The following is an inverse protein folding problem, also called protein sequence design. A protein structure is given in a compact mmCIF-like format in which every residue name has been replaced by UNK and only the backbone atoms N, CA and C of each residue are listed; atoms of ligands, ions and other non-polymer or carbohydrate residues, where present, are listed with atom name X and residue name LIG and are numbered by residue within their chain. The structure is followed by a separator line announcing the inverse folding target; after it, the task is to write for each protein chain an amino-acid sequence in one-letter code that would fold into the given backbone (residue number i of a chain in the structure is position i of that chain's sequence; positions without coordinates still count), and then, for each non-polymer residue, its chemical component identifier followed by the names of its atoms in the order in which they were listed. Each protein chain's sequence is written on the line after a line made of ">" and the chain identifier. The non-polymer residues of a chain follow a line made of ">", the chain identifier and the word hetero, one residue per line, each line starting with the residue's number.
data_IF_219123246286
#
_entry.id   IF_219123246286
#
_cell.length_a   1.000
_cell.length_b   1.000
_cell.length_c   1.000
_cell.angle_alpha   90.00
_cell.angle_beta   90.00
_cell.angle_gamma   90.00
#
_symmetry.space_group_name_H-M   'P 1'
#
loop_
_entity.id
_entity.type
_entity.pdbx_description
1 polymer ?
#
# COMPACT_ATOMS: atom_id res chain seq x y z
N UNK A 1 -40.49 0.21 52.45
CA UNK A 1 -40.39 -0.78 51.63
C UNK A 1 -40.28 -0.01 50.04
N UNK A 2 -38.81 -0.11 49.70
CA UNK A 2 -38.31 0.67 48.27
C UNK A 2 -38.65 -0.41 47.19
N UNK A 3 -39.24 -0.40 46.80
CA UNK A 3 -39.78 -1.32 45.36
C UNK A 3 -38.35 -0.86 44.31
N UNK A 4 -37.30 -1.72 44.45
CA UNK A 4 -36.17 -1.41 43.63
C UNK A 4 -36.77 -1.32 42.09
N UNK A 5 -36.84 -0.64 41.30
CA UNK A 5 -36.98 -0.13 39.78
C UNK A 5 -36.19 -0.80 39.14
N UNK A 6 -36.53 -2.40 38.56
CA UNK A 6 -35.38 -3.13 37.70
C UNK A 6 -35.29 -2.36 36.77
N UNK A 7 -34.26 -1.98 36.40
CA UNK A 7 -34.45 -1.61 34.97
C UNK A 7 -34.75 -2.37 33.69
N UNK A 8 -35.76 -2.43 32.96
CA UNK A 8 -36.48 -3.22 32.28
C UNK A 8 -35.35 -3.09 31.07
N UNK A 9 -35.25 -4.70 30.10
CA UNK A 9 -34.56 -4.51 29.33
C UNK A 9 -35.11 -3.89 27.66
N UNK A 10 -35.12 -2.74 27.58
CA UNK A 10 -34.83 -2.07 27.04
C UNK A 10 -33.65 -1.95 25.74
N UNK A 11 -33.62 -2.09 24.42
CA UNK A 11 -33.14 -1.65 23.30
C UNK A 11 -31.73 -2.42 23.16
N UNK A 12 -32.08 -4.08 23.11
CA UNK A 12 -31.53 -4.69 21.84
C UNK A 12 -32.12 -4.72 20.87
N UNK A 13 -31.33 -3.70 19.66
CA UNK A 13 -31.80 -3.23 18.57
C UNK A 13 -32.31 -4.63 17.93
N UNK A 14 -33.41 -4.82 16.66
CA UNK A 14 -34.16 -5.64 16.27
C UNK A 14 -33.24 -6.27 15.10
N UNK A 15 -32.98 -7.84 14.76
CA UNK A 15 -31.99 -8.19 14.19
C UNK A 15 -32.49 -7.67 12.40
N UNK A 16 -33.53 -7.47 12.00
CA UNK A 16 -33.57 -7.10 10.72
C UNK A 16 -33.02 -5.55 10.72
N UNK A 17 -32.67 -4.68 11.61
CA UNK A 17 -32.36 -3.11 11.42
C UNK A 17 -31.14 -3.17 11.50
N UNK A 18 -29.92 -4.02 12.66
CA UNK A 18 -29.00 -4.74 11.99
C UNK A 18 -28.40 -5.01 10.92
N UNK A 19 -29.42 -5.87 10.29
CA UNK A 19 -29.18 -6.45 9.11
C UNK A 19 -29.16 -5.27 7.96
N UNK A 20 -30.03 -4.22 8.11
CA UNK A 20 -29.89 -3.29 7.10
C UNK A 20 -28.68 -2.12 7.38
N UNK A 21 -28.40 -2.19 8.36
CA UNK A 21 -26.99 -1.04 9.05
C UNK A 21 -25.93 -1.44 8.06
N UNK A 22 -26.05 -2.60 8.65
CA UNK A 22 -24.74 -3.76 7.63
C UNK A 22 -24.26 -3.70 6.10
N UNK A 23 -25.73 -3.87 5.66
CA UNK A 23 -25.80 -3.83 4.46
C UNK A 23 -25.81 -2.32 3.87
N UNK A 24 -25.98 -1.30 4.34
CA UNK A 24 -25.75 0.00 4.50
C UNK A 24 -24.24 0.23 4.17
N UNK A 25 -23.71 0.01 5.19
CA UNK A 25 -22.30 0.17 5.73
C UNK A 25 -21.48 -0.82 4.30
N UNK A 26 -21.90 -1.98 4.22
CA UNK A 26 -21.32 -2.95 3.01
C UNK A 26 -21.18 -2.32 1.68
N UNK A 27 -22.66 -1.13 1.32
CA UNK A 27 -22.75 -0.21 -0.05
C UNK A 27 -21.63 0.68 0.19
N UNK A 28 -21.32 1.52 0.81
CA UNK A 28 -20.64 2.66 1.57
C UNK A 28 -18.88 2.10 0.90
N UNK A 29 -18.23 0.79 1.68
CA UNK A 29 -17.27 0.66 1.38
C UNK A 29 -16.85 0.00 0.22
N UNK A 30 -18.10 -0.63 -0.45
CA UNK A 30 -18.15 -1.01 -2.17
C UNK A 30 -17.75 0.38 -2.68
N UNK A 31 -18.77 1.22 -2.64
CA UNK A 31 -18.45 2.49 -3.39
C UNK A 31 -17.11 3.44 -3.65
N UNK A 32 -17.11 3.20 -1.91
CA UNK A 32 -15.22 3.54 -1.72
C UNK A 32 -14.57 2.91 -2.44
N UNK A 33 -14.38 1.20 -2.26
CA UNK A 33 -13.48 0.91 -3.50
C UNK A 33 -13.54 1.11 -4.93
N UNK A 34 -14.83 0.77 -4.76
CA UNK A 34 -14.52 1.30 -6.54
C UNK A 34 -14.10 2.72 -7.14
N UNK A 35 -14.57 3.61 -6.14
CA UNK A 35 -14.10 5.49 -6.36
C UNK A 35 -12.32 5.15 -6.13
N UNK A 36 -11.91 4.62 -4.85
CA UNK A 36 -10.00 4.13 -4.83
C UNK A 36 -9.72 3.15 -6.16
N UNK A 37 -10.05 2.32 -6.92
CA UNK A 37 -9.99 2.01 -8.34
C UNK A 37 -9.84 2.77 -9.49
N UNK A 38 -11.00 3.55 -9.85
CA UNK A 38 -11.22 4.43 -10.49
C UNK A 38 -9.95 5.53 -10.49
N UNK A 39 -10.19 6.04 -9.28
CA UNK A 39 -8.91 7.28 -9.13
C UNK A 39 -7.83 6.64 -9.42
N UNK A 40 -7.26 5.30 -9.14
CA UNK A 40 -5.72 4.81 -9.25
C UNK A 40 -5.54 4.67 -10.55
N UNK A 41 -7.00 3.99 -11.55
CA UNK A 41 -6.68 3.74 -12.92
C UNK A 41 -6.63 4.90 -13.56
N UNK A 42 -7.14 6.13 -13.33
CA UNK A 42 -6.74 7.24 -13.86
C UNK A 42 -5.76 8.12 -13.86
N UNK A 43 -4.91 7.43 -12.46
CA UNK A 43 -3.80 8.69 -12.32
C UNK A 43 -4.31 9.77 -11.40
N UNK A 44 -5.38 10.06 -11.11
CA UNK A 44 -5.89 10.97 -10.51
C UNK A 44 -5.10 11.33 -9.14
N UNK A 45 -5.01 10.03 -8.35
CA UNK A 45 -4.30 10.63 -6.74
C UNK A 45 -3.15 9.86 -7.07
N UNK A 46 -2.19 9.79 -5.87
CA UNK A 46 -0.98 9.00 -5.97
C UNK A 46 -0.87 7.86 -5.32
N UNK A 47 -0.34 7.03 -5.71
CA UNK A 47 -0.58 5.75 -5.60
C UNK A 47 -0.55 4.90 -3.89
N UNK A 48 0.45 6.13 -3.08
CA UNK A 48 0.62 5.69 -1.66
C UNK A 48 -0.34 6.10 -0.88
N UNK A 49 -1.33 7.31 -1.64
CA UNK A 49 -2.68 7.96 -1.10
C UNK A 49 -3.89 6.66 -1.10
N UNK A 50 -4.11 6.22 -2.72
CA UNK A 50 -4.79 4.67 -2.90
C UNK A 50 -4.51 3.68 -2.14
N UNK A 51 -3.19 3.48 -1.48
CA UNK A 51 -2.95 2.49 -1.33
C UNK A 51 -3.63 2.35 0.58
N UNK A 52 -3.24 3.57 1.42
CA UNK A 52 -3.97 3.76 1.99
C UNK A 52 -5.80 3.66 2.34
N UNK A 53 -6.48 4.26 1.24
CA UNK A 53 -7.51 4.41 1.39
C UNK A 53 -7.90 2.85 1.48
N UNK A 54 -7.37 1.90 0.36
CA UNK A 54 -7.63 0.71 0.38
C UNK A 54 -7.50 -0.07 1.82
N UNK A 55 -6.69 0.23 2.65
CA UNK A 55 -6.29 -0.04 4.12
C UNK A 55 -7.06 0.05 4.75
N UNK A 56 -8.00 1.10 4.75
CA UNK A 56 -9.00 2.04 5.52
C UNK A 56 -9.87 0.81 5.31
N UNK A 57 -10.77 0.85 4.47
CA UNK A 57 -11.45 -0.13 3.77
C UNK A 57 -11.48 -1.80 4.38
N UNK A 58 -10.43 -1.58 4.25
CA UNK A 58 -10.00 -3.35 4.58
C UNK A 58 -10.19 -3.57 6.30
N UNK A 59 -9.56 -2.31 7.09
CA UNK A 59 -9.83 -2.14 8.05
C UNK A 59 -11.41 -2.06 8.61
N UNK A 60 -12.16 -1.48 7.70
CA UNK A 60 -13.67 -1.51 7.91
C UNK A 60 -14.28 -2.78 7.89
N UNK A 61 -14.30 -3.24 6.77
CA UNK A 61 -14.51 -4.57 6.30
C UNK A 61 -14.22 -5.08 7.50
N UNK A 62 -12.73 -5.81 8.19
CA UNK A 62 -12.83 -6.61 8.83
C UNK A 62 -13.66 -6.35 10.50
N UNK A 63 -13.85 -4.70 10.87
CA UNK A 63 -14.95 -4.46 11.76
C UNK A 63 -16.14 -4.89 11.74
N UNK A 64 -16.84 -5.02 10.30
CA UNK A 64 -18.20 -5.58 10.26
C UNK A 64 -18.13 -6.89 10.34
N UNK A 65 -16.80 -7.70 9.83
CA UNK A 65 -16.92 -9.28 9.64
C UNK A 65 -16.86 -9.06 10.93
N UNK A 66 -16.68 -8.68 12.56
CA UNK A 66 -16.47 -8.88 13.37
C UNK A 66 -18.05 -9.31 14.25
N UNK A 67 -18.32 -7.96 14.31
CA UNK A 67 -19.88 -7.48 14.76
C UNK A 67 -20.95 -8.73 13.44
N UNK A 68 -20.73 -8.96 12.42
CA UNK A 68 -21.71 -9.50 11.77
C UNK A 68 -21.26 -11.47 12.58
N UNK A 69 -20.08 -11.62 12.82
CA UNK A 69 -19.44 -12.89 13.95
C UNK A 69 -20.60 -12.95 14.96
N UNK A 70 -20.24 -12.32 15.74
CA UNK A 70 -20.76 -11.81 17.03
C UNK A 70 -22.55 -12.28 17.14
N UNK A 71 -23.28 -11.63 15.82
CA UNK A 71 -24.59 -11.78 15.79
C UNK A 71 -24.85 -12.88 15.32
N UNK A 72 -24.25 -13.43 14.68
CA UNK A 72 -24.31 -15.03 14.27
C UNK A 72 -24.02 -16.19 15.45
N UNK A 73 -23.15 -15.88 16.54
CA UNK A 73 -23.13 -16.90 17.22
C UNK A 73 -24.13 -16.87 18.29
N UNK A 74 -24.99 -15.37 18.23
CA UNK A 74 -26.54 -15.90 19.35
C UNK A 74 -26.98 -16.88 19.03
N UNK A 75 -27.79 -17.68 19.43
CA UNK A 75 -28.73 -18.99 19.65
C UNK A 75 -29.89 -18.19 19.51
N UNK A 76 -30.57 -17.33 19.93
CA UNK A 76 -32.03 -16.75 20.11
C UNK A 76 -32.52 -16.55 18.43
N UNK A 77 -31.58 -16.64 17.07
CA UNK A 77 -31.77 -15.78 15.58
C UNK A 77 -32.93 -17.05 14.94
N UNK A 78 -33.88 -16.61 14.47
CA UNK A 78 -34.68 -17.24 13.89
C UNK A 78 -33.96 -17.79 12.35
N UNK A 79 -34.37 -18.87 11.53
CA UNK A 79 -33.50 -19.60 10.42
C UNK A 79 -33.71 -18.07 9.77
N UNK A 80 -34.50 -17.50 9.10
CA UNK A 80 -34.54 -16.05 8.07
C UNK A 80 -33.92 -15.21 8.43
N UNK A 81 -33.05 -14.58 9.82
CA UNK A 81 -32.45 -13.60 10.17
C UNK A 81 -30.89 -14.57 10.10
N UNK A 82 -30.74 -15.81 10.25
CA UNK A 82 -29.94 -16.44 10.34
C UNK A 82 -29.22 -16.18 8.82
N UNK A 83 -30.44 -16.68 7.80
CA UNK A 83 -29.96 -16.96 6.44
C UNK A 83 -29.58 -15.27 6.07
N UNK A 84 -29.71 -14.26 6.72
CA UNK A 84 -29.99 -12.98 5.79
C UNK A 84 -28.04 -12.44 6.08
N UNK A 85 -28.16 -12.29 7.42
CA UNK A 85 -26.59 -12.35 8.17
C UNK A 85 -25.32 -13.22 7.31
N UNK A 86 -26.03 -14.32 6.67
CA UNK A 86 -24.89 -15.59 5.95
C UNK A 86 -24.82 -14.78 4.59
N UNK A 87 -25.91 -14.50 3.98
CA UNK A 87 -25.16 -13.65 2.82
C UNK A 87 -24.85 -12.52 2.98
N UNK A 88 -24.74 -11.60 4.40
CA UNK A 88 -24.21 -10.17 4.28
C UNK A 88 -22.97 -10.59 4.58
N UNK A 89 -22.22 -11.96 5.24
CA UNK A 89 -21.37 -11.79 5.71
C UNK A 89 -20.37 -12.87 4.21
N UNK A 90 -21.01 -13.47 3.18
CA UNK A 90 -20.43 -13.89 1.75
C UNK A 90 -20.16 -12.31 1.09
N UNK A 91 -21.13 -11.60 0.98
CA UNK A 91 -21.02 -10.43 0.75
C UNK A 91 -19.76 -9.34 0.67
N UNK A 92 -19.85 -9.67 2.59
CA UNK A 92 -18.08 -9.22 3.11
C UNK A 92 -17.29 -10.02 2.70
N UNK A 93 -17.31 -10.93 2.51
CA UNK A 93 -15.86 -11.79 2.17
C UNK A 93 -15.63 -11.26 0.86
N UNK A 94 -16.66 -11.73 -0.05
CA UNK A 94 -16.38 -10.92 -1.55
C UNK A 94 -15.77 -9.66 -1.43
N UNK A 95 -16.05 -8.47 -1.08
CA UNK A 95 -15.61 -7.05 -1.08
C UNK A 95 -14.23 -7.37 0.05
N UNK A 96 -13.88 -8.22 1.18
CA UNK A 96 -12.75 -8.04 1.41
C UNK A 96 -11.51 -8.67 0.47
N UNK A 97 -11.91 -9.68 -0.11
CA UNK A 97 -11.11 -10.24 -1.07
C UNK A 97 -10.64 -9.58 -2.19
N UNK A 98 -11.79 -8.37 -2.94
CA UNK A 98 -11.34 -7.84 -3.75
C UNK A 98 -10.66 -6.73 -3.42
N UNK A 99 -10.82 -6.27 -2.12
CA UNK A 99 -10.05 -5.37 -1.70
C UNK A 99 -8.64 -5.03 -1.56
N UNK A 100 -8.43 -6.80 -1.49
CA UNK A 100 -7.02 -7.07 -1.21
C UNK A 100 -6.51 -7.15 -2.10
N UNK A 101 -6.84 -8.05 -3.33
CA UNK A 101 -6.25 -8.35 -4.89
C UNK A 101 -5.47 -6.82 -5.40
N UNK A 102 -6.99 -5.32 -5.24
CA UNK A 102 -6.62 -4.32 -5.66
C UNK A 102 -5.32 -3.85 -4.88
N UNK A 103 -5.61 -3.72 -3.57
CA UNK A 103 -4.14 -3.08 -2.72
C UNK A 103 -2.81 -3.95 -3.50
N UNK A 104 -2.83 -5.47 -3.40
CA UNK A 104 -2.02 -5.86 -4.40
C UNK A 104 -1.20 -5.40 -5.15
N UNK A 105 -2.08 -4.59 -6.48
CA UNK A 105 -2.07 -4.39 -7.56
C UNK A 105 -1.35 -3.35 -7.34
N UNK A 106 -2.20 -2.37 -7.19
CA UNK A 106 -1.26 -0.57 -6.74
C UNK A 106 -0.03 -1.16 -6.06
N UNK A 107 0.54 -1.59 -5.47
CA UNK A 107 1.48 -2.02 -4.40
C UNK A 107 2.57 -2.41 -5.44
N UNK A 108 2.24 -3.41 -5.93
CA UNK A 108 3.12 -4.03 -6.97
C UNK A 108 3.37 -2.33 -7.84
N UNK A 109 2.43 -2.26 -8.65
CA UNK A 109 2.74 -0.58 -9.77
C UNK A 109 3.59 0.13 -8.86
N UNK A 110 3.94 0.66 -7.08
CA UNK A 110 3.87 1.32 -6.90
C UNK A 110 5.72 1.50 -6.64
N UNK A 111 6.02 0.26 -6.60
CA UNK A 111 7.11 -1.00 -6.24
C UNK A 111 7.84 -0.80 -8.10
N UNK A 112 7.26 -0.96 -9.21
CA UNK A 112 7.62 -0.93 -10.28
C UNK A 112 7.90 0.59 -10.77
N UNK A 113 7.43 1.51 -10.04
CA UNK A 113 7.36 2.85 -10.46
C UNK A 113 8.74 3.56 -9.98
N UNK A 114 8.85 3.02 -8.34
CA UNK A 114 9.57 3.18 -7.46
C UNK A 114 11.37 2.79 -8.10
N UNK A 115 11.14 0.84 -8.79
CA UNK A 115 12.46 0.70 -9.54
C UNK A 115 12.96 1.59 -10.40
N UNK A 116 11.71 1.90 -10.98
CA UNK A 116 12.49 2.35 -12.95
C UNK A 116 12.80 3.24 -12.47
N UNK A 117 12.26 4.14 -11.44
CA UNK A 117 12.86 5.76 -11.05
C UNK A 117 14.38 5.48 -10.17
N UNK A 118 14.77 4.53 -9.66
CA UNK A 118 16.00 4.28 -9.13
C UNK A 118 17.21 3.51 -10.03
N UNK A 119 16.84 2.73 -11.04
CA UNK A 119 17.43 2.05 -12.29
C UNK A 119 18.07 3.51 -13.21
N UNK A 120 16.62 4.34 -13.43
CA UNK A 120 16.63 5.28 -14.52
C UNK A 120 18.15 6.20 -13.86
N UNK A 121 17.84 6.68 -12.79
CA UNK A 121 18.59 7.28 -12.18
C UNK A 121 20.16 6.90 -12.24
N UNK A 122 20.67 5.75 -11.46
CA UNK A 122 21.70 4.85 -11.45
C UNK A 122 22.26 4.94 -13.04
N UNK A 123 21.55 4.43 -13.97
CA UNK A 123 22.10 4.77 -15.49
C UNK A 123 22.67 6.29 -15.73
N UNK A 124 21.85 7.19 -15.47
CA UNK A 124 22.11 8.39 -15.50
C UNK A 124 23.26 9.05 -15.32
N UNK A 125 23.70 8.50 -13.66
CA UNK A 125 24.94 8.44 -12.94
C UNK A 125 25.88 7.96 -13.46
N UNK A 126 25.86 6.90 -14.23
CA UNK A 126 27.04 6.00 -14.42
C UNK A 126 27.40 6.44 -15.87
N UNK A 127 26.30 6.92 -17.02
CA UNK A 127 26.83 7.64 -17.82
C UNK A 127 27.18 8.99 -17.77
N UNK A 128 27.54 9.84 -17.05
CA UNK A 128 28.13 10.66 -16.71
C UNK A 128 29.75 10.53 -16.12
N UNK A 129 29.39 9.62 -14.97
CA UNK A 129 31.15 8.95 -14.53
C UNK A 129 31.82 8.52 -15.72
N UNK A 130 30.95 7.64 -16.76
CA UNK A 130 32.13 7.55 -18.26
C UNK A 130 32.53 8.42 -19.02
N UNK A 131 31.40 9.54 -19.03
CA UNK A 131 31.42 10.80 -19.47
C UNK A 131 32.87 11.83 -19.42
N UNK A 132 32.89 11.81 -17.93
CA UNK A 132 33.98 12.88 -17.21
C UNK A 132 35.56 11.50 -17.73
N UNK A 133 35.22 10.73 -17.10
CA UNK A 133 36.16 9.89 -17.46
C UNK A 133 37.42 9.96 -18.84
N UNK A 134 35.83 9.98 -20.03
CA UNK A 134 36.55 9.71 -21.21
C UNK A 134 36.71 11.53 -21.27
N UNK A 135 36.55 12.48 -20.44
CA UNK A 135 36.88 13.63 -20.69
C UNK A 135 38.34 14.06 -20.35
N UNK A 136 38.43 13.47 -19.05
CA UNK A 136 40.13 13.50 -18.19
C UNK A 136 40.94 12.68 -19.08
N UNK A 137 40.41 11.80 -19.78
CA UNK A 137 41.43 10.99 -20.74
C UNK A 137 41.68 11.51 -21.89
N UNK A 138 40.96 12.62 -22.50
CA UNK A 138 41.20 13.52 -23.75
C UNK A 138 42.17 14.14 -23.13
N UNK A 139 41.73 14.97 -22.04
CA UNK A 139 42.68 15.99 -21.49
C UNK A 139 44.21 15.68 -21.30
N UNK A 140 44.03 14.21 -20.35
CA UNK A 140 45.70 14.15 -20.08
C UNK A 140 46.22 13.62 -21.76
N UNK A 141 45.76 13.05 -22.72
CA UNK A 141 46.26 12.82 -24.10
C UNK A 141 46.50 13.99 -24.60
N UNK A 142 46.08 14.76 -24.12
CA UNK A 142 46.09 16.57 -25.24
C UNK A 142 47.45 17.20 -24.18
N UNK A 143 47.75 16.50 -22.82
CA UNK A 143 49.00 17.53 -22.50
C UNK A 143 50.47 16.64 -23.08
N UNK A 144 50.50 18.11 -23.10
CA UNK A 144 52.43 18.00 -23.49
C UNK A 144 53.28 17.11 -22.33
N UNK A 145 54.03 15.83 -22.84
CA UNK A 145 55.16 15.64 -22.22
C UNK A 145 55.93 15.90 -20.83
N UNK A 146 56.79 17.42 -20.87
CA UNK A 146 56.85 18.10 -20.18
C UNK A 146 55.94 18.25 -19.07
N UNK A 147 54.85 18.84 -19.21
CA UNK A 147 53.62 19.00 -18.40
C UNK A 147 53.36 17.37 -17.12
N UNK A 148 53.30 16.69 -18.11
CA UNK A 148 52.85 14.87 -17.45
C UNK A 148 53.88 14.59 -16.72
N UNK A 149 55.55 14.87 -17.19
CA UNK A 149 56.82 14.34 -16.40
C UNK A 149 56.45 15.78 -15.04
N UNK A 150 55.82 16.58 -14.67
CA UNK A 150 56.09 17.24 -13.88
C UNK A 150 55.17 16.96 -12.97
N UNK A 151 54.01 16.60 -13.63
CA UNK A 151 52.75 16.29 -12.78
C UNK A 151 52.96 14.64 -12.10
N UNK A 152 53.80 14.05 -12.70
CA UNK A 152 54.27 12.48 -12.01
C UNK A 152 55.33 12.99 -10.74
N UNK A 153 56.05 13.85 -10.75
CA UNK A 153 56.49 14.11 -9.74
C UNK A 153 56.28 15.01 -8.20
N UNK A 154 54.75 15.16 -8.77
CA UNK A 154 53.89 15.99 -7.67
C UNK A 154 52.63 14.85 -6.85
N UNK A 155 52.63 14.05 -7.76
CA UNK A 155 51.96 12.82 -7.60
C UNK A 155 52.13 11.92 -5.77
N UNK A 156 51.03 12.36 -5.07
CA UNK A 156 51.62 11.26 -3.78
C UNK A 156 51.05 9.77 -4.74
N UNK A 157 52.44 9.23 -3.80
CA UNK A 157 52.31 7.90 -4.65
C UNK A 157 50.76 6.90 -4.12
N UNK A 158 50.61 6.52 -4.95
CA UNK A 158 49.40 5.24 -5.93
C UNK A 158 48.65 4.66 -4.59
N UNK A 159 48.60 4.17 -3.73
CA UNK A 159 48.49 2.94 -2.62
C UNK A 159 47.39 2.26 -3.81
N UNK A 160 47.51 1.20 -3.81
CA UNK A 160 46.79 0.73 -4.47
C UNK A 160 45.09 0.44 -4.31
N UNK A 161 44.22 0.28 -5.10
CA UNK A 161 42.78 0.30 -4.81
C UNK A 161 42.59 -1.31 -3.60
N UNK A 162 42.22 -1.12 -2.30
CA UNK A 162 41.79 -1.63 -1.78
C UNK A 162 40.54 -2.84 -1.97
N UNK A 163 41.01 -3.50 -3.18
CA UNK A 163 39.32 -4.76 -3.24
C UNK A 163 38.86 -5.08 -1.83
N UNK A 164 38.12 -4.59 -1.82
CA UNK A 164 37.09 -4.88 -0.44
C UNK A 164 36.33 -6.13 -1.73
N UNK A 165 36.31 -7.41 -1.21
CA UNK A 165 35.74 -8.28 -1.70
C UNK A 165 34.83 -8.81 -0.43
N UNK A 166 33.49 -7.96 -0.28
CA UNK A 166 32.66 -8.72 0.79
C UNK A 166 31.22 -8.17 0.53
#
# INVERSE_FOLDING_TARGET
>A
MDLQHNPHPMDAPEPGGLAGEIASTLGELETGLLSQIQNGAQGAVELDEILQGLSEIVLALRGQYLRLQEILERRDLGFEVVGKFEALRMELLWLYRKSKIERYFFARLLLERRLRDAVHRQIIETYQEMSELEEAERELRARPEEVLGAALLDEPGLEPPITDQG
#
